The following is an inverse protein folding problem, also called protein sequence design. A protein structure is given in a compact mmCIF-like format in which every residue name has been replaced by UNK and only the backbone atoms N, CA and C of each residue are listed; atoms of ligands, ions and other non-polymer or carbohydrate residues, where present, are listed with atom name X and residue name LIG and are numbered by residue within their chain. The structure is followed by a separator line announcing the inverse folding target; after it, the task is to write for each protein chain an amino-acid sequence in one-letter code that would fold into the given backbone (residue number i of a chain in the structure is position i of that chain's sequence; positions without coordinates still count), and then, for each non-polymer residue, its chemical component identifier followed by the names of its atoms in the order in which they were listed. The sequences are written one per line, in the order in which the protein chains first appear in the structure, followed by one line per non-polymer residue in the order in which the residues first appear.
data_IF_229714563908
#
_entry.id   IF_229714563908
#
_cell.length_a   1.000
_cell.length_b   1.000
_cell.length_c   1.000
_cell.angle_alpha   90.00
_cell.angle_beta   90.00
_cell.angle_gamma   90.00
#
_symmetry.space_group_name_H-M   'P 1'
#
loop_
_entity.id
_entity.type
_entity.pdbx_description
1 polymer ?
#
# COMPACT_ATOMS: atom_id res chain seq x y z
N UNK A 1 75.74 31.92 -9.99
CA UNK A 1 77.11 31.51 -10.48
C UNK A 1 77.84 30.60 -9.61
N UNK A 2 77.97 29.36 -10.32
CA UNK A 2 77.97 27.68 -9.73
C UNK A 2 77.14 27.27 -9.07
N UNK A 3 76.96 26.27 -9.67
CA UNK A 3 77.91 24.85 -10.56
C UNK A 3 78.76 24.36 -10.04
N UNK A 4 78.93 23.30 -9.45
CA UNK A 4 79.26 21.90 -10.21
C UNK A 4 79.31 21.00 -8.99
N UNK A 5 78.81 19.64 -9.63
CA UNK A 5 78.92 17.82 -9.22
C UNK A 5 78.74 17.59 -7.77
N UNK A 6 78.77 16.14 -7.88
CA UNK A 6 78.39 15.10 -8.60
C UNK A 6 77.65 14.33 -7.99
N UNK A 7 77.14 13.20 -8.51
CA UNK A 7 76.72 11.19 -8.86
C UNK A 7 76.61 10.82 -7.33
N UNK A 8 76.08 9.72 -7.17
CA UNK A 8 75.53 8.57 -8.30
C UNK A 8 74.97 7.77 -7.65
N UNK A 9 73.54 6.42 -8.24
CA UNK A 9 73.44 5.27 -8.05
C UNK A 9 72.28 5.16 -8.50
N UNK A 10 72.07 4.51 -9.85
CA UNK A 10 71.04 3.68 -10.85
C UNK A 10 70.76 2.78 -9.81
N UNK A 11 69.62 2.05 -10.46
CA UNK A 11 68.82 1.30 -10.63
C UNK A 11 67.73 0.87 -11.81
N UNK A 12 68.28 0.36 -12.82
CA UNK A 12 67.20 -0.10 -13.89
C UNK A 12 65.52 0.19 -13.83
N UNK A 13 64.90 0.69 -14.75
CA UNK A 13 64.88 0.25 -16.48
C UNK A 13 63.56 -1.12 -16.14
N UNK A 14 62.67 -0.54 -16.91
CA UNK A 14 61.71 -1.57 -17.51
C UNK A 14 60.72 -0.84 -17.94
N UNK A 15 60.72 0.20 -19.87
CA UNK A 15 60.03 -0.35 -19.98
C UNK A 15 58.42 -1.07 -20.46
N UNK A 16 57.41 -1.28 -20.72
CA UNK A 16 56.95 -2.26 -21.42
C UNK A 16 55.42 -1.31 -21.46
N UNK A 17 55.31 -1.27 -23.13
CA UNK A 17 54.36 -0.70 -23.61
C UNK A 17 53.05 -1.95 -24.02
N UNK A 18 51.78 -1.31 -23.42
CA UNK A 18 50.48 -2.29 -24.29
C UNK A 18 49.63 -1.42 -24.80
N UNK A 19 49.09 -0.88 -25.78
CA UNK A 19 48.04 -0.25 -26.29
C UNK A 19 46.81 -1.29 -25.75
N UNK A 20 45.83 -0.39 -24.49
CA UNK A 20 44.66 -0.77 -24.51
C UNK A 20 43.59 -0.35 -25.90
N UNK A 21 43.56 -1.41 -26.60
CA UNK A 21 42.80 -1.32 -27.82
C UNK A 21 41.00 -1.12 -27.23
N UNK A 22 40.40 0.56 -26.90
CA UNK A 22 38.91 0.75 -26.27
C UNK A 22 37.86 0.16 -27.15
N UNK A 23 37.80 -1.60 -26.94
CA UNK A 23 36.40 -2.04 -27.82
C UNK A 23 34.90 -1.26 -27.42
N UNK A 24 34.86 -0.21 -28.32
CA UNK A 24 33.53 0.06 -27.72
C UNK A 24 32.60 -0.85 -28.27
N UNK A 25 31.94 -1.93 -27.55
CA UNK A 25 30.88 -2.46 -27.53
C UNK A 25 29.33 -1.54 -27.84
N UNK A 26 29.19 -1.90 -28.82
CA UNK A 26 27.85 -0.44 -29.68
C UNK A 26 26.19 -1.87 -29.05
N UNK A 27 26.34 -1.35 -27.95
CA UNK A 27 24.88 -2.01 -27.72
C UNK A 27 23.50 -1.15 -28.36
N UNK A 28 23.53 -2.08 -29.68
CA UNK A 28 22.45 -2.20 -30.73
C UNK A 28 20.85 -2.09 -29.43
N UNK A 29 20.68 -1.42 -28.84
CA UNK A 29 19.23 -1.34 -28.41
C UNK A 29 18.05 -1.39 -29.78
N UNK A 30 17.63 -2.85 -30.18
CA UNK A 30 16.58 -2.91 -30.91
C UNK A 30 15.51 -2.93 -29.83
N UNK A 31 15.51 -2.10 -30.35
CA UNK A 31 13.61 -1.53 -30.14
C UNK A 31 12.87 -2.65 -30.55
N UNK A 32 12.50 -3.42 -30.19
CA UNK A 32 11.28 -4.72 -30.95
C UNK A 32 10.06 -3.40 -31.14
N UNK A 33 10.06 -3.28 -32.70
CA UNK A 33 9.11 -2.75 -33.20
C UNK A 33 7.53 -3.72 -32.63
N UNK A 34 6.93 -2.99 -31.85
CA UNK A 34 6.05 -3.48 -31.57
C UNK A 34 4.95 -3.73 -32.55
N UNK A 35 4.69 -4.85 -32.90
CA UNK A 35 3.74 -5.48 -33.48
C UNK A 35 2.81 -5.33 -33.73
N UNK A 36 1.98 -4.75 -34.82
CA UNK A 36 0.67 -3.87 -34.48
C UNK A 36 -0.48 -4.84 -34.00
N UNK A 37 -0.95 -4.91 -32.86
CA UNK A 37 -1.96 -5.76 -32.41
C UNK A 37 -3.43 -6.39 -33.29
N UNK A 38 -3.75 -7.48 -33.62
CA UNK A 38 -4.71 -7.86 -34.75
C UNK A 38 -5.89 -7.25 -33.67
N UNK A 39 -6.98 -6.76 -33.98
CA UNK A 39 -7.94 -6.27 -33.47
C UNK A 39 -9.40 -6.91 -33.57
N UNK A 40 -9.93 -7.30 -32.79
CA UNK A 40 -11.38 -8.42 -32.54
C UNK A 40 -12.49 -7.31 -32.18
N UNK A 41 -13.49 -7.12 -32.88
CA UNK A 41 -14.89 -6.44 -32.24
C UNK A 41 -15.45 -7.43 -31.64
N UNK A 42 -16.32 -6.96 -30.78
CA UNK A 42 -17.29 -8.02 -29.84
C UNK A 42 -18.06 -6.95 -29.51
N UNK A 43 -19.39 -7.18 -30.14
CA UNK A 43 -21.20 -6.40 -30.07
C UNK A 43 -21.64 -7.48 -28.79
N UNK A 44 -21.82 -7.41 -27.56
CA UNK A 44 -22.39 -7.87 -26.67
C UNK A 44 -23.90 -7.70 -26.91
N UNK A 45 -24.15 -6.93 -27.36
CA UNK A 45 -25.63 -6.47 -28.03
C UNK A 45 -26.26 -7.48 -28.64
N UNK A 46 -25.45 -8.15 -29.34
CA UNK A 46 -26.18 -9.03 -30.36
C UNK A 46 -25.49 -10.42 -30.42
N UNK A 47 -24.95 -10.45 -28.93
CA UNK A 47 -24.88 -12.12 -28.24
C UNK A 47 -23.56 -12.87 -28.81
N UNK A 48 -22.48 -11.49 -29.28
CA UNK A 48 -21.25 -12.12 -28.93
C UNK A 48 -20.16 -12.14 -28.08
N UNK A 49 -19.68 -13.17 -27.67
CA UNK A 49 -18.88 -13.37 -26.59
C UNK A 49 -17.18 -12.79 -26.80
N UNK A 50 -16.31 -12.12 -25.63
CA UNK A 50 -15.43 -11.98 -25.58
C UNK A 50 -14.29 -13.82 -25.87
N UNK A 51 -14.87 -14.45 -25.33
CA UNK A 51 -14.52 -16.34 -25.06
C UNK A 51 -13.99 -16.37 -26.76
N UNK A 52 -14.90 -16.07 -27.51
CA UNK A 52 -15.00 -16.22 -28.68
C UNK A 52 -14.63 -15.69 -29.93
N UNK A 53 -13.94 -14.12 -29.24
CA UNK A 53 -12.89 -13.28 -30.12
C UNK A 53 -12.11 -13.78 -29.79
N UNK A 54 -10.97 -15.18 -28.64
CA UNK A 54 -10.05 -15.34 -28.27
C UNK A 54 -9.72 -16.24 -29.47
N UNK A 55 -10.46 -17.09 -29.90
CA UNK A 55 -10.29 -18.04 -31.60
C UNK A 55 -10.19 -17.25 -32.65
N UNK A 56 -10.52 -16.14 -33.03
CA UNK A 56 -10.28 -15.93 -33.85
C UNK A 56 -8.78 -14.83 -34.09
N UNK A 57 -8.28 -14.62 -32.93
CA UNK A 57 -6.92 -13.93 -32.94
C UNK A 57 -5.26 -14.75 -33.14
N UNK A 58 -4.87 -14.24 -34.01
CA UNK A 58 -3.65 -14.50 -34.16
C UNK A 58 -2.41 -14.81 -33.02
N UNK A 59 -2.36 -16.12 -32.48
CA UNK A 59 -2.12 -16.36 -31.23
C UNK A 59 -0.29 -15.72 -31.61
N UNK A 60 0.33 -15.50 -32.54
CA UNK A 60 1.66 -14.91 -32.73
C UNK A 60 1.55 -13.36 -32.31
N UNK A 61 0.57 -13.22 -32.18
CA UNK A 61 0.34 -11.42 -32.06
C UNK A 61 -0.53 -10.99 -31.47
N UNK A 62 0.06 -9.60 -30.46
CA UNK A 62 -0.82 -8.84 -29.43
C UNK A 62 -2.22 -8.90 -30.26
N UNK A 63 -3.37 -9.18 -29.04
CA UNK A 63 -5.02 -8.95 -29.15
C UNK A 63 -5.48 -8.09 -28.48
N UNK A 64 -5.63 -7.16 -29.48
CA UNK A 64 -7.29 -5.95 -28.75
C UNK A 64 -8.91 -6.10 -29.28
N UNK A 65 -9.20 -6.59 -28.06
CA UNK A 65 -10.60 -6.93 -28.08
C UNK A 65 -11.35 -5.70 -27.76
N UNK A 66 -12.09 -4.77 -28.88
CA UNK A 66 -12.64 -4.16 -28.77
C UNK A 66 -14.18 -4.43 -28.13
N UNK A 67 -15.19 -3.74 -27.16
CA UNK A 67 -15.84 -4.91 -26.56
C UNK A 67 -17.11 -3.82 -26.39
N UNK A 68 -17.87 -3.87 -26.87
CA UNK A 68 -19.70 -2.79 -27.17
C UNK A 68 -20.42 -3.72 -26.00
N UNK A 69 -21.47 -2.93 -25.18
CA UNK A 69 -21.98 -3.31 -24.51
C UNK A 69 -21.72 -4.67 -23.57
N UNK A 70 -22.46 -5.07 -22.41
CA UNK A 70 -22.40 -6.29 -21.21
C UNK A 70 -22.30 -7.59 -21.84
N UNK A 71 -21.48 -7.92 -22.08
CA UNK A 71 -20.82 -9.64 -22.35
C UNK A 71 -21.59 -10.38 -21.25
N UNK A 72 -22.26 -11.23 -20.98
CA UNK A 72 -23.06 -12.15 -20.24
C UNK A 72 -22.44 -13.83 -20.48
N UNK A 73 -21.07 -13.82 -19.51
CA UNK A 73 -20.01 -14.79 -19.58
C UNK A 73 -19.06 -14.55 -18.31
N UNK A 74 -18.07 -15.61 -18.62
CA UNK A 74 -17.33 -15.48 -17.75
C UNK A 74 -15.82 -15.65 -19.06
N UNK A 75 -14.56 -15.00 -18.76
CA UNK A 75 -14.31 -14.99 -19.21
C UNK A 75 -12.23 -15.60 -18.54
N UNK A 76 -11.71 -16.37 -19.57
CA UNK A 76 -10.43 -16.69 -19.31
C UNK A 76 -9.28 -16.54 -20.39
N UNK A 77 -8.44 -15.54 -19.74
CA UNK A 77 -7.53 -15.05 -20.48
C UNK A 77 -6.28 -16.33 -20.20
N UNK A 78 -6.23 -17.00 -21.00
CA UNK A 78 -4.69 -17.92 -20.91
C UNK A 78 -3.94 -17.69 -22.13
N UNK A 79 -3.93 -16.54 -22.56
CA UNK A 79 -2.82 -15.73 -23.86
C UNK A 79 -2.53 -14.81 -23.61
N UNK A 80 -0.65 -14.31 -23.77
CA UNK A 80 -0.63 -13.08 -23.28
C UNK A 80 -0.70 -12.25 -24.55
N UNK A 81 -0.52 -10.92 -23.69
CA UNK A 81 -0.54 -9.73 -24.88
C UNK A 81 -1.81 -9.25 -25.60
N UNK A 82 -2.97 -9.75 -24.30
CA UNK A 82 -4.42 -9.60 -24.23
C UNK A 82 -4.62 -8.08 -23.72
N UNK A 83 -5.38 -7.33 -24.88
CA UNK A 83 -6.09 -5.79 -24.52
C UNK A 83 -7.48 -6.27 -24.27
N UNK A 84 -8.28 -6.01 -23.35
CA UNK A 84 -9.63 -6.44 -23.67
C UNK A 84 -10.04 -4.38 -23.10
N UNK A 85 -10.67 -4.00 -24.17
CA UNK A 85 -10.98 -2.61 -23.58
C UNK A 85 -12.44 -2.34 -24.23
N UNK A 86 -12.96 -1.36 -23.35
CA UNK A 86 -14.61 -1.11 -23.46
C UNK A 86 -14.72 -0.18 -24.77
N UNK A 87 -15.54 -0.34 -25.75
CA UNK A 87 -15.65 0.77 -27.00
C UNK A 87 -16.89 2.19 -26.42
N UNK A 88 -15.26 3.05 -26.97
CA UNK A 88 -15.79 4.43 -26.41
C UNK A 88 -16.79 5.02 -26.98
N UNK A 89 -17.97 5.49 -25.74
CA UNK A 89 -19.56 6.26 -26.62
C UNK A 89 -20.20 4.71 -26.32
N UNK A 90 -20.26 3.93 -26.14
CA UNK A 90 -21.15 2.76 -26.08
C UNK A 90 -20.75 1.63 -24.92
N UNK A 91 -19.65 2.13 -23.92
CA UNK A 91 -19.45 1.29 -23.36
C UNK A 91 -18.90 -0.10 -23.33
N UNK A 92 -17.85 -0.83 -22.35
CA UNK A 92 -18.13 -1.94 -22.29
C UNK A 92 -18.29 -2.88 -21.01
N UNK A 93 -18.60 -4.08 -20.79
CA UNK A 93 -18.66 -4.68 -19.57
C UNK A 93 -18.68 -6.24 -19.82
N UNK A 94 -18.58 -7.00 -18.48
CA UNK A 94 -18.30 -8.41 -18.37
C UNK A 94 -18.86 -8.48 -17.20
N UNK A 95 -20.09 -9.55 -17.64
CA UNK A 95 -20.89 -9.70 -16.27
C UNK A 95 -21.05 -11.14 -16.26
N UNK A 96 -20.59 -11.87 -14.84
CA UNK A 96 -20.33 -12.88 -15.07
C UNK A 96 -21.63 -13.75 -14.35
N UNK A 97 -22.23 -14.73 -15.11
CA UNK A 97 -23.41 -15.73 -15.01
C UNK A 97 -23.38 -16.20 -13.74
N UNK A 98 -22.52 -17.13 -13.19
CA UNK A 98 -22.34 -18.08 -12.48
C UNK A 98 -21.49 -17.67 -10.50
N UNK A 99 -22.35 -17.53 -9.97
CA UNK A 99 -21.92 -16.89 -8.72
C UNK A 99 -20.46 -18.14 -8.01
N UNK A 100 -20.48 -18.80 -8.86
CA UNK A 100 -19.61 -20.11 -8.09
C UNK A 100 -18.19 -19.73 -9.23
N UNK A 101 -18.27 -18.90 -9.97
CA UNK A 101 -17.28 -19.27 -10.91
C UNK A 101 -16.51 -17.10 -10.85
N UNK A 102 -15.42 -17.10 -11.29
CA UNK A 102 -14.76 -15.78 -11.25
C UNK A 102 -14.87 -15.04 -12.73
N UNK A 103 -15.35 -13.68 -12.85
CA UNK A 103 -15.79 -13.29 -13.74
C UNK A 103 -15.12 -12.84 -15.23
N UNK A 104 -13.34 -12.91 -14.85
CA UNK A 104 -12.35 -12.64 -15.61
C UNK A 104 -11.39 -13.34 -14.73
N UNK A 105 -10.82 -14.28 -15.16
CA UNK A 105 -9.45 -15.34 -14.68
C UNK A 105 -8.46 -14.85 -15.32
N UNK A 106 -7.81 -14.73 -15.38
CA UNK A 106 -6.34 -14.34 -15.91
C UNK A 106 -5.24 -15.29 -15.91
N UNK A 107 -4.76 -16.30 -15.91
CA UNK A 107 -3.93 -17.26 -16.13
C UNK A 107 -2.01 -16.82 -17.08
N UNK A 108 -1.99 -15.81 -17.88
CA UNK A 108 -1.56 -15.80 -18.55
C UNK A 108 -0.64 -13.79 -18.56
N UNK A 109 0.17 -13.46 -19.06
CA UNK A 109 0.99 -12.59 -18.48
C UNK A 109 0.87 -11.51 -19.59
N UNK A 110 1.15 -9.79 -19.04
CA UNK A 110 0.77 -8.78 -20.20
C UNK A 110 -1.02 -8.35 -20.40
N UNK A 111 -1.51 -9.13 -19.81
CA UNK A 111 -3.31 -9.02 -20.36
C UNK A 111 -3.61 -7.28 -19.29
N UNK A 112 -4.54 -7.08 -19.94
CA UNK A 112 -4.76 -5.65 -20.05
C UNK A 112 -6.39 -5.48 -20.25
N UNK A 113 -6.99 -4.61 -19.04
CA UNK A 113 -8.27 -4.71 -18.82
C UNK A 113 -8.88 -3.25 -18.92
N UNK A 114 -9.10 -2.86 -19.12
CA UNK A 114 -9.63 -1.13 -19.67
C UNK A 114 -10.88 -0.60 -20.22
N UNK A 115 -11.19 0.27 -19.25
CA UNK A 115 -12.57 1.15 -19.55
C UNK A 115 -13.81 -0.12 -19.29
N UNK A 116 -13.48 -0.90 -18.72
CA UNK A 116 -15.07 -2.07 -18.32
C UNK A 116 -15.65 -2.07 -17.54
N UNK A 117 -16.71 -2.24 -17.21
CA UNK A 117 -17.39 -2.90 -16.00
C UNK A 117 -17.49 -3.79 -15.94
N UNK A 118 -17.23 -4.52 -15.10
CA UNK A 118 -17.26 -6.23 -14.69
C UNK A 118 -18.45 -5.86 -13.28
N UNK A 119 -18.95 -6.96 -13.22
CA UNK A 119 -19.71 -7.55 -12.70
C UNK A 119 -19.72 -9.16 -11.99
N UNK A 120 -20.81 -9.06 -11.00
CA UNK A 120 -21.21 -10.86 -10.72
C UNK A 120 -20.53 -11.82 -10.83
N UNK A 121 -20.80 -12.96 -10.95
CA UNK A 121 -19.33 -14.08 -10.91
C UNK A 121 -19.60 -14.04 -9.07
N UNK A 122 -18.19 -15.06 -8.73
CA UNK A 122 -17.59 -15.21 -7.55
C UNK A 122 -16.86 -13.96 -6.67
N UNK A 123 -15.65 -14.00 -7.75
CA UNK A 123 -14.64 -12.66 -7.68
C UNK A 123 -14.65 -11.77 -9.03
N UNK A 124 -14.71 -10.86 -8.84
CA UNK A 124 -14.80 -9.66 -10.67
C UNK A 124 -13.85 -10.42 -11.48
N UNK A 125 -12.24 -10.10 -11.19
CA UNK A 125 -10.97 -10.41 -11.45
C UNK A 125 -10.30 -11.12 -10.50
N UNK A 126 -9.61 -12.56 -11.44
CA UNK A 126 -8.79 -13.31 -10.44
C UNK A 126 -7.49 -13.34 -11.19
N UNK A 127 -6.20 -13.47 -10.35
CA UNK A 127 -5.17 -13.53 -11.42
C UNK A 127 -4.44 -14.21 -10.74
N UNK A 128 -4.01 -15.39 -11.40
CA UNK A 128 -3.38 -16.64 -11.09
C UNK A 128 -2.02 -16.83 -11.31
N UNK A 129 -1.46 -16.38 -10.98
CA UNK A 129 0.35 -17.05 -11.44
C UNK A 129 0.82 -16.20 -12.61
N UNK A 130 -0.11 -15.16 -13.12
CA UNK A 130 0.16 -14.24 -14.77
C UNK A 130 0.65 -12.75 -13.56
N UNK A 131 2.20 -12.70 -14.30
CA UNK A 131 2.68 -11.29 -14.43
C UNK A 131 2.23 -10.32 -15.48
N UNK A 132 2.12 -8.98 -14.33
CA UNK A 132 2.04 -7.91 -15.55
C UNK A 132 0.15 -7.56 -16.14
N UNK A 133 -0.93 -8.15 -15.64
CA UNK A 133 -2.21 -8.03 -15.58
C UNK A 133 -1.72 -6.15 -15.44
N UNK A 134 -2.36 -5.55 -16.39
CA UNK A 134 -3.13 -4.04 -15.98
C UNK A 134 -4.63 -3.44 -15.98
N UNK A 135 -5.27 -3.58 -15.14
CA UNK A 135 -6.13 -3.05 -14.95
C UNK A 135 -6.34 -1.44 -14.57
N UNK A 136 -7.00 -0.70 -15.99
CA UNK A 136 -7.49 0.79 -15.55
C UNK A 136 -8.41 1.43 -16.32
N UNK A 137 -9.28 2.38 -15.36
CA UNK A 137 -10.38 3.14 -15.71
C UNK A 137 -11.42 2.21 -15.70
N UNK A 138 -11.76 0.84 -15.23
CA UNK A 138 -12.54 0.12 -14.91
C UNK A 138 -13.21 -0.05 -13.42
N UNK A 139 -14.45 0.00 -13.60
CA UNK A 139 -15.46 -0.34 -12.46
C UNK A 139 -15.49 -1.62 -12.17
N UNK A 140 -15.17 -2.18 -11.16
CA UNK A 140 -15.47 -4.10 -10.30
C UNK A 140 -16.34 -3.83 -9.31
N UNK A 141 -17.50 -4.12 -9.65
CA UNK A 141 -18.53 -3.88 -8.32
C UNK A 141 -19.35 -4.98 -8.91
N UNK A 142 -20.32 -5.74 -7.26
CA UNK A 142 -21.42 -6.28 -7.25
C UNK A 142 -20.69 -7.61 -7.67
N UNK A 143 -19.73 -8.25 -7.10
CA UNK A 143 -19.46 -9.15 -7.08
C UNK A 143 -19.97 -10.19 -5.81
N UNK A 144 -19.46 -11.41 -6.01
CA UNK A 144 -20.13 -12.70 -5.21
C UNK A 144 -19.38 -12.22 -4.36
N UNK A 145 -18.18 -12.16 -4.29
CA UNK A 145 -17.19 -12.43 -3.07
C UNK A 145 -16.12 -10.88 -2.86
N UNK A 146 -14.96 -11.11 -4.05
CA UNK A 146 -13.82 -9.39 -3.97
C UNK A 146 -13.92 -9.24 -5.39
N UNK A 147 -13.62 -7.85 -5.32
CA UNK A 147 -13.59 -7.40 -6.67
C UNK A 147 -12.10 -7.70 -7.52
N UNK A 148 -10.97 -7.77 -6.75
CA UNK A 148 -9.99 -7.84 -8.05
C UNK A 148 -8.70 -8.26 -7.05
N UNK A 149 -8.81 -9.84 -7.59
CA UNK A 149 -7.98 -10.65 -6.56
C UNK A 149 -6.34 -11.16 -7.38
N UNK A 150 -5.36 -10.72 -7.04
CA UNK A 150 -4.04 -11.06 -7.16
C UNK A 150 -3.46 -12.55 -6.24
N UNK A 151 -3.39 -13.46 -7.07
CA UNK A 151 -2.95 -15.23 -6.25
C UNK A 151 -1.95 -15.49 -6.58
N UNK A 152 -1.04 -16.25 -5.71
CA UNK A 152 -0.12 -17.64 -6.46
C UNK A 152 1.16 -16.74 -7.49
N UNK A 153 1.80 -16.00 -6.84
CA UNK A 153 2.75 -15.44 -7.76
C UNK A 153 2.30 -14.22 -8.92
N UNK A 154 1.19 -13.83 -8.41
CA UNK A 154 0.59 -13.40 -9.44
C UNK A 154 1.22 -11.61 -9.60
N UNK A 155 0.93 -11.06 -10.65
CA UNK A 155 1.60 -9.45 -10.41
C UNK A 155 0.77 -8.57 -11.48
N UNK A 156 0.64 -7.29 -10.71
CA UNK A 156 -0.02 -6.11 -11.62
C UNK A 156 -0.05 -4.61 -11.11
N UNK A 157 -0.64 -4.11 -11.82
CA UNK A 157 -1.12 -2.50 -11.63
C UNK A 157 -2.65 -2.76 -11.74
N UNK A 158 -3.09 -1.91 -10.67
CA UNK A 158 -4.31 -1.05 -10.36
C UNK A 158 -5.04 0.18 -10.76
N UNK A 159 -5.18 0.65 -11.61
CA UNK A 159 -5.03 2.30 -11.93
C UNK A 159 -6.61 3.02 -12.30
N UNK A 160 -6.58 4.05 -11.40
CA UNK A 160 -7.56 4.80 -12.14
C UNK A 160 -9.07 3.79 -11.99
N UNK A 161 -9.47 2.84 -11.28
CA UNK A 161 -10.29 1.73 -11.13
C UNK A 161 -11.56 2.25 -9.73
N UNK A 162 -12.75 2.50 -10.26
CA UNK A 162 -13.63 2.12 -8.86
C UNK A 162 -14.10 0.59 -8.67
N UNK A 163 -13.50 0.03 -7.67
CA UNK A 163 -13.64 -1.01 -6.66
C UNK A 163 -14.89 -0.87 -5.30
N UNK A 164 -15.68 -1.47 -6.08
CA UNK A 164 -17.01 -1.29 -4.48
C UNK A 164 -18.38 -2.23 -4.65
N UNK A 165 -18.73 -1.99 -3.22
CA UNK A 165 -20.09 -2.95 -3.17
C UNK A 165 -19.66 -4.56 -3.77
N UNK A 166 -18.51 -5.12 -3.00
CA UNK A 166 -18.66 -6.49 -3.31
C UNK A 166 -18.60 -7.07 -1.70
N UNK A 167 -18.63 -8.12 -1.40
CA UNK A 167 -19.49 -8.53 0.07
C UNK A 167 -18.15 -8.73 0.65
N UNK A 168 -17.03 -9.09 -0.11
CA UNK A 168 -15.49 -9.35 1.00
C UNK A 168 -15.04 -8.56 0.56
N UNK A 169 -13.63 -8.38 -0.12
CA UNK A 169 -12.74 -7.73 0.45
C UNK A 169 -12.59 -6.56 -1.47
N UNK A 170 -12.08 -5.38 -1.54
CA UNK A 170 -12.14 -4.70 -2.84
C UNK A 170 -11.00 -5.35 -3.31
N UNK A 171 -9.67 -5.22 -2.78
CA UNK A 171 -8.00 -5.54 -3.37
C UNK A 171 -7.69 -7.14 -2.37
N UNK A 172 -7.18 -8.06 -2.92
CA UNK A 172 -6.59 -8.82 -2.37
C UNK A 172 -5.62 -9.36 -3.09
N UNK A 173 -4.12 -9.38 -2.38
CA UNK A 173 -3.01 -9.83 -2.72
C UNK A 173 -2.57 -10.85 -1.79
N UNK A 174 -2.75 -12.04 -2.36
CA UNK A 174 -2.30 -13.17 -1.42
C UNK A 174 -1.03 -14.00 -2.29
N UNK A 175 0.35 -13.89 -1.76
CA UNK A 175 1.70 -14.83 -2.19
C UNK A 175 1.58 -13.89 -3.68
N UNK A 176 1.71 -12.59 -3.46
CA UNK A 176 1.68 -12.35 -5.21
C UNK A 176 2.10 -10.74 -4.98
N UNK A 177 2.04 -9.63 -5.89
CA UNK A 177 2.56 -8.56 -6.08
C UNK A 177 1.55 -7.54 -6.60
N UNK A 178 1.05 -6.03 -5.93
CA UNK A 178 0.27 -5.33 -6.75
C UNK A 178 0.05 -3.98 -6.30
N UNK A 179 0.04 -3.53 -7.40
CA UNK A 179 0.50 -1.58 -7.57
C UNK A 179 -1.10 -1.00 -7.27
N UNK A 180 -1.59 -0.23 -6.33
CA UNK A 180 -2.88 0.33 -6.78
C UNK A 180 -2.53 1.66 -5.95
N UNK A 181 -3.18 2.43 -7.56
CA UNK A 181 -3.10 3.51 -7.81
C UNK A 181 -4.35 4.72 -8.22
N UNK A 182 -4.11 5.78 -7.70
CA UNK A 182 -5.84 6.88 -8.67
C UNK A 182 -6.82 6.06 -8.58
N UNK A 183 -7.07 5.43 -7.74
CA UNK A 183 -8.15 4.23 -7.65
C UNK A 183 -9.14 4.46 -6.27
N UNK A 184 -9.99 4.33 -6.49
CA UNK A 184 -11.78 4.19 -5.17
C UNK A 184 -11.49 2.85 -4.53
N UNK A 185 -11.42 2.67 -3.75
CA UNK A 185 -12.10 1.26 -3.19
C UNK A 185 -12.74 1.02 -1.97
N UNK A 186 -13.98 1.49 -2.00
CA UNK A 186 -15.19 1.27 -1.00
C UNK A 186 -16.25 0.72 -0.97
N UNK A 187 -17.26 0.36 0.14
CA UNK A 187 -18.01 -0.12 0.59
C UNK A 187 -17.96 -1.61 0.47
N UNK A 188 -16.46 -2.10 0.25
CA UNK A 188 -16.44 -3.43 0.52
C UNK A 188 -16.22 -3.87 1.65
N UNK A 189 -16.27 -5.26 2.21
CA UNK A 189 -15.54 -5.21 3.85
C UNK A 189 -14.42 -4.72 4.15
N UNK A 190 -13.48 -5.17 3.20
CA UNK A 190 -11.98 -4.52 3.34
C UNK A 190 -11.52 -3.73 2.27
N UNK A 191 -11.03 -2.99 2.28
CA UNK A 191 -10.43 -2.02 1.22
C UNK A 191 -9.70 -2.90 0.15
N UNK A 192 -8.15 -2.86 0.49
CA UNK A 192 -7.15 -3.32 0.19
C UNK A 192 -6.50 -4.45 1.49
N UNK A 193 -6.47 -5.69 0.96
CA UNK A 193 -5.80 -6.66 1.94
C UNK A 193 -4.61 -7.34 1.99
N UNK A 194 -3.61 -7.33 1.71
CA UNK A 194 -2.47 -8.15 1.75
C UNK A 194 -1.78 -8.92 2.73
N UNK A 195 -2.10 -10.48 2.10
CA UNK A 195 -1.63 -11.39 2.72
C UNK A 195 -0.86 -12.68 2.69
N UNK A 196 -0.27 -13.64 3.02
CA UNK A 196 0.51 -14.74 2.90
C UNK A 196 1.41 -14.38 2.55
N UNK A 197 2.50 -13.79 2.77
CA UNK A 197 3.69 -13.16 2.24
C UNK A 197 3.64 -12.37 1.01
N UNK A 198 2.16 -11.74 0.77
CA UNK A 198 2.02 -10.58 -0.74
C UNK A 198 2.67 -9.36 -0.29
N UNK A 199 2.78 -8.90 -1.31
CA UNK A 199 3.73 -7.65 -1.56
C UNK A 199 2.80 -6.15 -2.10
N UNK A 200 2.20 -5.03 -1.41
CA UNK A 200 1.64 -4.36 -2.38
C UNK A 200 2.63 -2.78 -2.35
N UNK A 201 1.98 -1.76 -3.09
CA UNK A 201 2.30 -0.63 -3.50
C UNK A 201 1.00 0.09 -3.24
N UNK A 202 0.39 1.09 -2.66
CA UNK A 202 -0.62 1.45 -2.51
C UNK A 202 -0.58 2.92 -2.44
N UNK A 203 -0.72 4.01 -3.38
CA UNK A 203 -1.00 4.89 -3.58
C UNK A 203 0.28 5.79 -3.70
N UNK A 204 1.31 4.95 -4.67
CA UNK A 204 2.78 5.30 -5.31
C UNK A 204 2.74 4.15 -6.44
N UNK A 205 3.07 4.29 -7.53
CA UNK A 205 3.91 3.87 -8.41
C UNK A 205 5.58 3.35 -8.06
N UNK A 206 5.15 1.94 -9.32
CA UNK A 206 6.69 1.35 -9.69
C UNK A 206 8.19 2.56 -9.11
N UNK A 207 8.17 3.36 -9.66
CA UNK A 207 8.68 4.66 -9.81
C UNK A 207 8.53 5.88 -8.74
N UNK A 208 8.26 5.23 -7.47
CA UNK A 208 7.60 6.04 -6.13
C UNK A 208 6.97 7.43 -6.47
N UNK A 209 6.11 7.44 -8.04
CA UNK A 209 5.25 8.49 -7.97
C UNK A 209 4.04 8.39 -7.72
N UNK A 210 3.67 9.93 -6.83
CA UNK A 210 2.58 10.16 -6.02
C UNK A 210 0.73 9.34 -6.81
N UNK A 211 0.12 8.74 -6.32
CA UNK A 211 -1.14 7.56 -7.32
C UNK A 211 -1.93 7.80 -5.88
N UNK A 212 -2.62 9.01 -5.28
CA UNK A 212 -3.18 8.81 -3.81
C UNK A 212 -4.44 7.84 -4.53
N UNK A 213 -5.02 7.22 -3.64
CA UNK A 213 -6.23 6.06 -3.69
C UNK A 213 -7.25 6.72 -2.66
N UNK A 214 -8.36 6.73 -2.78
CA UNK A 214 -9.63 7.18 -1.96
C UNK A 214 -10.08 5.80 -1.42
N UNK A 215 -9.77 5.27 -0.22
CA UNK A 215 -10.26 3.82 0.71
C UNK A 215 -11.21 4.65 1.86
N UNK A 216 -12.21 4.11 1.63
CA UNK A 216 -13.26 4.70 2.50
C UNK A 216 -14.68 3.85 2.56
N UNK A 217 -15.39 3.81 3.30
CA UNK A 217 -16.67 3.16 3.90
C UNK A 217 -16.68 1.95 4.12
N UNK A 218 -15.71 1.36 3.61
CA UNK A 218 -15.35 -0.19 3.95
C UNK A 218 -15.61 -1.08 5.61
N UNK A 219 -16.30 -1.73 5.66
CA UNK A 219 -17.26 -2.26 6.30
C UNK A 219 -16.05 -2.73 7.61
N UNK A 220 -15.20 -3.04 7.54
CA UNK A 220 -14.10 -3.32 8.42
C UNK A 220 -13.04 -2.29 7.78
N UNK A 221 -11.76 -3.33 8.14
CA UNK A 221 -10.64 -2.18 7.27
C UNK A 221 -10.67 -1.78 6.32
N UNK A 222 -9.56 -0.26 6.50
CA UNK A 222 -8.97 0.10 5.09
C UNK A 222 -8.35 -0.58 3.71
N UNK A 223 -7.31 -0.54 5.26
CA UNK A 223 -6.38 -1.57 4.54
C UNK A 223 -6.23 -2.67 5.48
N UNK A 224 -5.61 -4.02 5.46
CA UNK A 224 -4.81 -4.65 5.98
C UNK A 224 -3.74 -5.00 5.55
N UNK A 225 -2.71 -5.04 6.22
CA UNK A 225 -1.75 -6.33 5.93
C UNK A 225 -1.00 -7.38 6.92
N UNK A 226 -1.01 -8.52 6.31
CA UNK A 226 -1.01 -9.50 7.48
C UNK A 226 -0.41 -10.87 6.92
N UNK A 227 -0.40 -11.77 8.30
CA UNK A 227 0.72 -12.99 7.86
C UNK A 227 1.75 -13.07 6.60
N UNK A 228 2.83 -12.24 7.69
CA UNK A 228 3.98 -12.01 6.54
C UNK A 228 4.48 -11.39 5.56
N UNK A 229 3.77 -10.46 4.99
CA UNK A 229 3.29 -9.75 4.02
C UNK A 229 3.36 -8.01 4.35
N UNK A 230 4.13 -7.63 3.28
CA UNK A 230 4.72 -6.05 3.26
C UNK A 230 3.74 -4.99 2.31
N UNK A 231 3.73 -3.68 2.79
CA UNK A 231 3.60 -3.17 1.96
C UNK A 231 3.85 -1.77 1.92
N UNK A 232 3.92 -0.77 1.06
CA UNK A 232 4.13 0.57 1.43
C UNK A 232 2.94 1.34 0.58
N UNK A 233 2.61 2.33 1.29
CA UNK A 233 1.40 3.24 1.74
C UNK A 233 1.52 4.49 1.61
N UNK A 234 1.38 5.12 1.05
CA UNK A 234 1.42 6.64 0.59
C UNK A 234 0.47 7.43 -0.02
N UNK A 235 0.36 8.52 0.44
CA UNK A 235 -0.35 9.31 -0.76
C UNK A 235 -2.00 9.00 -0.32
N UNK A 236 -2.51 8.61 0.21
CA UNK A 236 -3.46 7.91 0.74
C UNK A 236 -4.78 8.93 1.14
N UNK A 237 -6.11 8.94 0.83
CA UNK A 237 -7.57 8.82 1.61
C UNK A 237 -7.85 7.62 2.06
N UNK A 238 -7.61 7.58 3.21
CA UNK A 238 -8.59 6.40 4.60
C UNK A 238 -9.27 7.03 5.51
N UNK A 239 -10.78 6.73 4.71
CA UNK A 239 -11.56 7.25 5.69
C UNK A 239 -12.72 6.58 5.89
N UNK A 240 -13.45 7.12 7.21
CA UNK A 240 -14.88 6.25 7.63
C UNK A 240 -15.02 4.44 7.23
N UNK A 241 -13.44 3.76 7.58
CA UNK A 241 -13.70 2.88 7.61
C UNK A 241 -14.14 2.02 8.64
N UNK A 242 -14.66 0.81 8.81
CA UNK A 242 -15.18 -0.02 10.06
C UNK A 242 -16.71 0.10 10.46
N UNK A 243 -17.36 0.56 9.42
CA UNK A 243 -18.69 0.65 9.91
C UNK A 243 -19.35 -0.14 10.26
N UNK A 244 -18.98 -1.64 10.06
CA UNK A 244 -19.58 -2.39 9.80
C UNK A 244 -19.41 -3.74 11.22
N UNK A 245 -20.69 -3.65 12.43
CA UNK A 245 -20.66 -4.06 13.77
C UNK A 245 -20.17 -5.30 13.75
N UNK A 246 -20.30 -6.35 12.90
CA UNK A 246 -20.17 -7.43 12.44
C UNK A 246 -18.21 -7.70 12.31
N UNK A 247 -17.76 -7.03 11.70
CA UNK A 247 -16.61 -6.95 11.45
C UNK A 247 -15.58 -5.43 11.72
N UNK A 248 -15.78 -5.19 13.02
CA UNK A 248 -15.12 -3.88 13.31
C UNK A 248 -14.03 -3.70 13.03
N UNK A 249 -13.30 -2.66 12.30
CA UNK A 249 -11.79 -2.58 11.68
C UNK A 249 -11.76 -0.93 11.64
N UNK A 250 -10.46 -0.60 11.41
CA UNK A 250 -9.83 0.89 11.29
C UNK A 250 -9.30 1.36 10.04
N UNK A 251 -8.24 2.49 10.10
CA UNK A 251 -7.77 2.70 9.01
C UNK A 251 -6.86 1.38 8.46
N UNK A 252 -5.70 1.60 8.59
CA UNK A 252 -4.56 0.47 8.54
C UNK A 252 -4.01 -0.28 9.55
N UNK A 253 -4.12 -1.68 9.57
CA UNK A 253 -4.11 -2.49 10.37
C UNK A 253 -3.18 -4.18 10.02
N UNK A 254 -1.68 -3.85 10.70
CA UNK A 254 -0.82 -4.28 10.15
C UNK A 254 -0.68 -5.36 11.74
N UNK A 255 -0.34 -6.97 11.12
CA UNK A 255 -0.75 -7.72 12.01
C UNK A 255 0.61 -9.23 11.22
N UNK A 256 1.58 -9.63 12.51
CA UNK A 256 2.49 -10.58 11.86
C UNK A 256 2.99 -10.39 10.99
N UNK A 257 3.62 -8.86 10.53
CA UNK A 257 3.99 -8.23 8.90
C UNK A 257 4.38 -7.20 9.31
N UNK A 258 4.91 -6.38 7.83
CA UNK A 258 5.65 -5.35 7.88
C UNK A 258 5.01 -4.26 6.84
N UNK A 259 4.82 -2.56 7.13
CA UNK A 259 4.17 -1.87 6.83
C UNK A 259 4.95 -0.74 6.72
N UNK A 260 5.09 0.08 5.54
CA UNK A 260 6.00 1.64 5.32
C UNK A 260 4.81 2.39 5.12
N UNK A 261 3.89 3.26 6.28
CA UNK A 261 3.10 4.14 5.99
C UNK A 261 4.27 5.28 5.98
N UNK A 262 4.58 5.33 4.25
CA UNK A 262 4.96 6.92 4.19
C UNK A 262 3.97 8.26 3.71
N UNK A 263 4.66 8.82 4.23
CA UNK A 263 3.95 10.45 4.02
C UNK A 263 2.81 10.36 3.02
N UNK A 264 2.21 11.39 3.46
CA UNK A 264 0.71 11.72 2.67
C UNK A 264 -0.54 11.33 2.79
N UNK A 265 -0.53 10.58 3.48
CA UNK A 265 -1.60 9.86 4.04
C UNK A 265 -2.05 10.54 4.84
N UNK A 266 -3.74 10.81 4.78
CA UNK A 266 -5.30 11.00 5.58
C UNK A 266 -5.70 10.13 6.31
N UNK A 267 -5.67 9.60 7.34
CA UNK A 267 -6.02 8.33 7.77
C UNK A 267 -7.10 9.22 9.09
N UNK A 268 -8.07 9.31 8.46
CA UNK A 268 -9.39 9.82 9.69
C UNK A 268 -10.99 9.19 9.60
N UNK A 269 -11.49 9.27 10.50
CA UNK A 269 -12.69 9.17 11.01
C UNK A 269 -13.06 7.75 11.20
N UNK A 270 -12.12 6.35 11.18
CA UNK A 270 -12.43 5.48 11.17
C UNK A 270 -12.61 4.95 12.43
N UNK A 271 -13.95 3.58 12.74
CA UNK A 271 -14.17 3.07 13.74
C UNK A 271 -13.49 3.17 14.85
N UNK A 272 -12.18 1.98 14.39
CA UNK A 272 -11.34 1.65 15.45
C UNK A 272 -9.83 2.54 15.46
N UNK A 273 -8.71 2.40 14.95
CA UNK A 273 -7.51 3.07 15.53
C UNK A 273 -7.29 3.28 14.09
N UNK A 274 -6.63 4.76 13.78
CA UNK A 274 -5.84 5.36 12.21
C UNK A 274 -4.98 3.86 11.84
N UNK A 275 -4.21 3.85 12.82
CA UNK A 275 -2.64 2.65 12.99
C UNK A 275 -3.06 1.29 13.66
N UNK A 276 -3.16 0.36 13.76
CA UNK A 276 -3.13 -0.66 14.29
C UNK A 276 -1.87 -1.49 14.05
N UNK A 277 -0.66 -1.68 15.08
CA UNK A 277 0.04 -3.38 14.87
C UNK A 277 0.07 -3.83 15.88
N UNK A 278 -0.06 -4.90 15.54
CA UNK A 278 0.27 -6.04 16.25
C UNK A 278 1.22 -7.22 15.78
N UNK A 279 2.08 -7.73 17.17
CA UNK A 279 3.53 -8.15 16.15
C UNK A 279 3.82 -8.28 14.99
N UNK A 280 4.35 -6.49 14.90
CA UNK A 280 4.14 -6.02 13.31
C UNK A 280 5.14 -5.23 13.71
N UNK A 281 5.89 -5.02 12.32
CA UNK A 281 7.01 -3.71 12.13
C UNK A 281 6.19 -3.21 10.96
N UNK A 282 5.94 -1.59 11.97
CA UNK A 282 5.58 -0.26 11.39
C UNK A 282 6.81 1.03 11.53
N UNK A 283 6.71 0.77 10.33
CA UNK A 283 6.96 2.88 10.14
C UNK A 283 5.69 3.91 9.49
N UNK A 284 5.68 4.68 10.50
CA UNK A 284 5.25 6.17 10.12
C UNK A 284 6.03 7.16 9.60
N UNK A 285 5.90 7.40 8.41
CA UNK A 285 6.40 8.95 7.80
C UNK A 285 7.10 7.90 6.84
N UNK A 286 8.12 9.42 6.58
CA UNK A 286 9.03 8.56 4.92
C UNK A 286 10.60 8.09 5.21
N UNK A 287 10.48 7.20 5.18
CA UNK A 287 12.48 6.36 5.39
C UNK A 287 13.14 6.66 4.25
N UNK A 288 12.50 7.22 3.14
CA UNK A 288 13.66 7.98 2.27
C UNK A 288 12.88 7.30 0.81
N UNK A 289 11.21 7.75 0.60
CA UNK A 289 10.56 7.46 -0.74
C UNK A 289 10.92 8.65 -1.62
N UNK A 290 11.49 9.92 -1.31
CA UNK A 290 11.41 11.51 -1.30
C UNK A 290 9.86 12.26 -1.96
N UNK A 291 8.75 11.35 -1.00
CA UNK A 291 7.41 12.28 -0.73
C UNK A 291 7.03 12.95 0.14
N UNK A 292 6.30 13.93 -0.11
CA UNK A 292 5.85 14.71 1.13
C UNK A 292 5.66 13.64 2.60
N UNK A 293 6.50 14.33 3.80
CA UNK A 293 6.38 13.27 4.58
C UNK A 293 6.06 12.86 5.51
N UNK A 294 4.71 14.59 5.68
CA UNK A 294 3.43 14.34 6.63
C UNK A 294 2.49 13.17 6.72
N UNK A 295 2.32 11.83 7.60
CA UNK A 295 0.96 11.45 7.90
C UNK A 295 -0.15 12.32 8.99
N UNK A 296 -1.31 12.34 8.56
CA UNK A 296 -2.28 13.14 9.55
C UNK A 296 -2.78 11.78 9.33
N UNK A 297 -3.65 11.49 11.14
CA UNK A 297 -3.94 10.70 11.39
C UNK A 297 -4.67 11.78 12.66
N UNK A 298 -6.13 11.72 12.10
CA UNK A 298 -6.86 12.14 12.81
C UNK A 298 -8.33 12.00 12.98
N UNK A 299 -9.40 11.65 14.04
CA UNK A 299 -10.15 11.62 14.28
C UNK A 299 -10.85 10.39 14.19
N UNK A 300 -9.90 9.07 14.60
CA UNK A 300 -10.23 7.39 14.50
C UNK A 300 -10.52 7.55 16.34
N UNK A 301 -11.42 6.33 15.95
CA UNK A 301 -11.58 5.79 17.30
C UNK A 301 -13.14 6.10 17.34
N UNK A 302 -14.16 6.04 16.68
CA UNK A 302 -15.80 6.67 17.02
C UNK A 302 -16.07 5.62 17.63
N UNK A 303 -15.66 4.43 17.55
CA UNK A 303 -16.08 3.15 18.12
C UNK A 303 -15.02 2.74 19.14
N UNK A 304 -14.27 3.10 19.67
CA UNK A 304 -13.08 2.44 20.39
C UNK A 304 -11.72 3.23 20.67
N UNK A 305 -10.63 2.78 21.76
CA UNK A 305 -9.07 3.59 21.60
C UNK A 305 -8.79 4.45 19.93
N UNK A 306 -8.66 5.38 19.74
CA UNK A 306 -8.16 5.50 18.73
C UNK A 306 -6.40 5.94 18.46
N UNK A 307 -6.64 6.70 17.14
CA UNK A 307 -4.86 7.31 17.46
C UNK A 307 -3.90 5.96 16.57
N UNK A 308 -3.02 5.72 17.19
CA UNK A 308 -1.88 4.61 16.71
C UNK A 308 -1.35 3.80 17.60
N UNK A 309 -1.71 2.67 17.76
CA UNK A 309 -1.38 1.59 18.55
C UNK A 309 -0.96 0.40 18.29
N UNK A 310 0.13 0.12 19.28
CA UNK A 310 1.32 -1.00 18.85
C UNK A 310 1.28 -1.96 20.29
N UNK A 311 0.45 -3.31 20.37
CA UNK A 311 0.37 -4.85 20.75
C UNK A 311 0.92 -5.85 20.44
N UNK A 312 1.68 -6.37 21.12
CA UNK A 312 2.05 -8.27 21.56
C UNK A 312 3.56 -7.84 20.65
N UNK A 313 4.01 -7.29 21.34
CA UNK A 313 5.57 -6.93 20.68
C UNK A 313 5.51 -6.41 18.89
N UNK A 314 5.05 -5.53 19.27
CA UNK A 314 4.99 -3.99 17.77
C UNK A 314 5.79 -3.21 18.14
N UNK A 315 6.34 -3.07 17.15
CA UNK A 315 7.71 -2.26 17.14
C UNK A 315 7.16 -1.06 15.31
N UNK A 316 7.10 0.20 16.53
CA UNK A 316 6.80 1.31 15.14
C UNK A 316 7.85 2.29 15.61
N UNK A 317 8.19 2.89 14.59
CA UNK A 317 9.07 4.04 14.11
C UNK A 317 8.07 5.08 13.95
N UNK A 318 8.20 6.51 14.33
CA UNK A 318 7.21 7.16 13.58
C UNK A 318 8.21 8.63 13.49
N UNK A 319 7.70 9.39 12.81
CA UNK A 319 8.49 10.31 12.28
C UNK A 319 7.57 11.32 11.61
N UNK A 320 7.77 12.49 11.53
CA UNK A 320 7.03 13.98 10.55
C UNK A 320 5.85 13.36 10.91
N UNK A 321 4.90 13.22 11.59
CA UNK A 321 3.37 12.71 11.88
C UNK A 321 2.54 13.82 12.27
N UNK A 322 1.41 14.24 11.92
CA UNK A 322 0.23 14.63 13.07
C UNK A 322 -0.62 13.29 13.62
N UNK A 323 -0.86 13.51 14.89
CA UNK A 323 -1.82 12.60 15.61
C UNK A 323 -2.63 12.92 16.20
N UNK A 324 -3.41 13.51 15.86
CA UNK A 324 -4.69 14.54 16.54
C UNK A 324 -5.83 14.48 16.57
N UNK A 325 -6.67 14.88 17.82
CA UNK A 325 -7.87 14.54 18.15
C UNK A 325 -8.47 13.03 17.28
N UNK A 326 -8.04 12.42 17.90
CA UNK A 326 -8.49 10.54 17.80
C UNK A 326 -9.13 10.47 18.89
N UNK A 327 -9.92 9.67 19.31
CA UNK A 327 -10.57 9.03 20.65
C UNK A 327 -9.88 8.49 21.24
N UNK A 328 -9.35 8.48 22.61
CA UNK A 328 -8.85 8.12 23.68
C UNK A 328 -7.36 8.66 23.36
N UNK A 329 -6.11 7.11 23.27
CA UNK A 329 -5.12 7.80 22.90
C UNK A 329 -4.36 8.58 21.96
N UNK A 330 -3.41 9.15 21.80
CA UNK A 330 -2.75 9.76 20.59
C UNK A 330 -1.76 8.45 20.36
N UNK A 331 -0.66 8.16 20.91
CA UNK A 331 -0.04 6.99 20.59
C UNK A 331 -0.22 5.98 22.43
N UNK A 332 -0.69 4.69 22.06
CA UNK A 332 -0.79 3.43 22.62
C UNK A 332 0.51 2.32 22.36
N UNK A 333 0.85 2.05 23.74
CA UNK A 333 1.96 0.97 23.51
C UNK A 333 1.62 -0.22 24.46
N UNK A 334 1.19 -1.21 23.88
CA UNK A 334 1.18 -2.34 25.11
C UNK A 334 2.34 -3.63 24.71
N UNK A 335 1.50 -4.49 25.73
CA UNK A 335 2.46 -5.65 25.78
C UNK A 335 3.83 -6.04 25.04
N UNK A 336 4.82 -4.99 25.81
CA UNK A 336 5.80 -5.49 25.51
C UNK A 336 6.05 -4.62 24.04
N UNK A 337 5.70 -3.81 23.37
CA UNK A 337 5.53 -3.16 22.41
C UNK A 337 6.92 -2.01 22.27
N UNK A 338 7.19 -1.20 21.53
CA UNK A 338 8.31 -0.45 21.29
C UNK A 338 7.91 0.48 20.19
N UNK A 339 8.27 1.67 20.27
CA UNK A 339 8.40 2.84 18.96
C UNK A 339 9.74 3.80 19.07
N UNK A 340 9.85 4.42 17.94
CA UNK A 340 11.16 5.54 18.20
C UNK A 340 10.17 6.62 17.42
N UNK A 341 10.32 7.76 18.20
CA UNK A 341 9.21 8.83 17.87
C UNK A 341 10.12 10.38 17.57
N UNK A 342 9.96 11.29 16.67
CA UNK A 342 10.86 12.31 16.17
C UNK A 342 9.95 13.00 15.54
N UNK A 343 9.96 14.38 15.49
CA UNK A 343 9.66 15.61 14.72
C UNK A 343 7.84 15.44 14.17
N UNK A 344 7.28 14.90 15.50
CA UNK A 344 5.87 14.41 15.15
C UNK A 344 5.19 15.61 16.04
N UNK A 345 3.57 15.43 16.04
CA UNK A 345 2.86 16.30 16.31
C UNK A 345 1.77 15.25 17.15
N UNK A 346 1.89 14.97 18.26
CA UNK A 346 0.56 14.51 18.92
C UNK A 346 -0.42 15.41 20.15
N UNK A 347 -1.48 15.51 19.65
CA UNK A 347 -2.21 16.56 20.04
C UNK A 347 -4.10 16.79 20.31
N UNK A 348 -4.58 17.20 21.21
CA UNK A 348 -5.53 17.21 21.18
C UNK A 348 -6.68 15.81 21.14
N UNK A 349 -5.98 14.92 22.14
CA UNK A 349 -6.59 13.62 22.03
C UNK A 349 -7.65 13.35 23.67
N UNK A 350 -8.37 12.83 23.77
CA UNK A 350 -9.35 13.02 24.81
C UNK A 350 -8.62 11.58 26.18
N UNK A 351 -7.74 11.41 25.58
CA UNK A 351 -7.03 10.42 26.49
C UNK A 351 -5.51 11.24 26.56
N UNK A 352 -4.57 10.41 27.18
CA UNK A 352 -3.26 10.54 27.11
C UNK A 352 -2.47 10.92 25.61
N UNK A 353 -1.59 11.72 25.24
CA UNK A 353 -0.74 11.94 24.17
C UNK A 353 -0.04 10.91 24.15
N UNK A 354 0.56 10.23 24.61
CA UNK A 354 1.59 8.99 24.83
C UNK A 354 1.09 8.13 26.10
N UNK A 355 0.71 7.13 25.83
CA UNK A 355 0.26 5.94 27.16
C UNK A 355 1.37 4.67 26.60
N UNK A 356 2.15 4.29 27.84
CA UNK A 356 2.85 3.00 27.29
C UNK A 356 2.37 1.84 28.98
N UNK A 357 2.22 0.77 28.44
CA UNK A 357 1.94 -0.22 29.26
C UNK A 357 2.29 -1.61 28.67
N UNK A 358 1.89 -2.49 30.16
CA UNK A 358 2.39 -4.08 30.25
C UNK A 358 4.05 -3.89 29.48
N UNK A 359 5.17 -3.31 30.39
CA UNK A 359 6.06 -3.12 29.52
C UNK A 359 6.80 -3.05 28.56
N UNK A 360 6.00 -2.20 27.36
CA UNK A 360 6.46 -1.16 26.63
C UNK A 360 7.41 -0.03 26.43
N UNK A 361 8.18 -0.25 25.44
CA UNK A 361 9.30 1.21 25.82
C UNK A 361 9.51 2.19 24.36
N UNK A 362 9.59 3.16 24.58
CA UNK A 362 9.87 4.26 24.04
C UNK A 362 11.03 5.14 24.17
N UNK A 363 11.50 5.30 22.38
CA UNK A 363 12.96 6.06 22.40
C UNK A 363 12.44 7.39 21.68
N UNK A 364 12.52 8.52 22.51
CA UNK A 364 12.35 9.75 21.80
C UNK A 364 13.72 10.53 20.94
N UNK A 365 13.53 10.53 20.39
CA UNK A 365 14.92 11.01 19.19
C UNK A 365 14.96 12.20 18.53
N UNK A 366 15.28 13.18 18.10
CA UNK A 366 15.44 14.72 17.02
C UNK A 366 15.05 14.46 15.89
N UNK A 367 14.47 15.05 15.38
CA UNK A 367 13.74 16.15 15.56
C UNK A 367 12.66 15.91 17.10
N UNK A 368 12.63 17.35 17.89
CA UNK A 368 12.01 17.40 18.92
C UNK A 368 10.05 17.23 18.31
N UNK A 369 9.57 16.18 19.24
CA UNK A 369 8.30 15.63 19.00
C UNK A 369 7.33 16.68 20.09
N UNK A 370 6.25 17.41 19.73
CA UNK A 370 5.71 17.92 20.59
C UNK A 370 4.30 17.45 20.71
N UNK A 371 3.61 17.17 22.31
CA UNK A 371 2.71 16.48 22.42
C UNK A 371 1.74 17.85 23.57
N UNK A 372 -0.05 18.00 23.12
CA UNK A 372 0.03 18.74 23.46
C UNK A 372 -1.73 19.09 23.54
N UNK A 373 -2.08 19.76 24.43
CA UNK A 373 -3.52 20.13 24.51
C UNK A 373 -4.46 18.57 24.72
N UNK A 374 -3.75 17.33 25.54
CA UNK A 374 -4.33 16.14 25.35
C UNK A 374 -5.13 16.40 27.04
N UNK A 375 -6.41 15.45 27.00
CA UNK A 375 -7.45 15.60 28.11
C UNK A 375 -6.24 14.96 29.20
N UNK A 376 -5.87 14.10 29.04
CA UNK A 376 -4.81 12.87 30.02
C UNK A 376 -3.43 13.21 30.38
N UNK A 377 -2.26 12.84 29.94
CA UNK A 377 -1.23 13.42 30.56
C UNK A 377 -0.66 13.27 29.48
N UNK A 378 0.53 14.39 28.75
CA UNK A 378 1.23 14.03 27.72
C UNK A 378 2.34 13.03 27.44
N UNK A 379 2.53 12.36 28.67
CA UNK A 379 3.33 11.05 28.73
C UNK A 379 2.85 10.08 29.65
N UNK A 380 2.54 9.38 29.66
CA UNK A 380 1.99 7.96 31.01
C UNK A 380 2.49 6.29 30.72
N UNK A 381 2.69 6.54 32.04
CA UNK A 381 3.56 5.18 32.05
C UNK A 381 2.38 4.23 32.82
N UNK A 382 1.16 3.46 32.83
CA UNK A 382 1.06 2.73 33.66
C UNK A 382 1.29 1.22 34.69
N UNK A 383 2.28 1.15 34.57
CA UNK A 383 3.63 0.04 34.86
C UNK A 383 4.39 0.48 35.58
N UNK A 384 6.00 -0.52 36.25
CA UNK A 384 6.81 -0.25 36.92
C UNK A 384 7.65 -0.49 35.49
N UNK A 385 7.27 -1.58 34.60
CA UNK A 385 8.27 -2.14 33.44
C UNK A 385 8.46 -1.51 32.67
N UNK A 386 7.39 -0.39 31.89
CA UNK A 386 7.54 0.40 31.13
C UNK A 386 8.40 1.42 31.06
N UNK A 387 9.36 1.39 30.02
CA UNK A 387 10.46 2.72 29.94
C UNK A 387 10.61 3.45 28.64
N UNK A 388 10.93 4.76 29.32
CA UNK A 388 10.88 6.13 28.44
C UNK A 388 12.45 6.63 28.40
N UNK A 389 13.04 6.93 27.12
CA UNK A 389 14.40 7.82 27.24
C UNK A 389 14.27 8.69 26.48
N UNK A 390 14.96 9.83 27.02
CA UNK A 390 15.17 11.50 26.46
C UNK A 390 13.73 11.76 26.37
N UNK A 391 13.31 11.71 27.29
CA UNK A 391 12.16 12.65 27.77
C UNK A 391 12.36 13.94 27.39
N UNK A 392 13.69 14.83 27.92
CA UNK A 392 13.83 16.22 27.56
C UNK A 392 13.45 16.75 25.84
N UNK A 393 13.38 15.67 25.12
CA UNK A 393 13.17 16.01 23.79
C UNK A 393 11.56 15.99 23.32
N UNK A 394 11.16 15.68 24.07
CA UNK A 394 9.62 16.04 24.29
C UNK A 394 9.50 17.60 24.11
N UNK A 395 8.56 18.44 23.47
CA UNK A 395 7.85 19.82 23.77
C UNK A 395 6.20 19.48 24.56
N UNK A 396 6.89 19.69 25.98
CA UNK A 396 5.18 19.23 26.30
C UNK A 396 4.33 20.75 26.77
N UNK A 397 3.26 20.80 26.58
CA UNK A 397 2.25 22.26 26.77
C UNK A 397 0.64 21.63 27.14
N UNK A 398 -0.14 22.24 27.88
CA UNK A 398 -1.17 22.16 27.84
C UNK A 398 -2.12 20.98 27.76
N UNK A 399 -1.35 19.61 28.54
CA UNK A 399 -2.33 18.46 28.62
C UNK A 399 -2.91 18.58 30.00
N UNK A 400 -4.20 18.32 30.50
CA UNK A 400 -4.79 18.71 31.23
C UNK A 400 -4.31 17.62 33.01
N UNK A 401 -4.03 16.42 32.46
CA UNK A 401 -3.36 15.59 33.85
C UNK A 401 -1.99 16.03 33.99
N UNK A 402 -1.48 16.76 33.20
CA UNK A 402 -0.10 16.81 33.69
C UNK A 402 1.17 16.68 32.54
N UNK A 403 2.27 16.91 32.45
CA UNK A 403 2.86 16.42 30.87
C UNK A 403 3.87 15.35 31.39
N UNK A 404 3.86 14.91 32.17
CA UNK A 404 4.96 13.86 32.75
C UNK A 404 3.75 12.73 33.82
N UNK A 405 3.64 11.87 33.53
CA UNK A 405 3.05 11.43 34.95
C UNK A 405 4.33 10.72 35.82
N UNK A 406 4.17 11.02 37.15
CA UNK A 406 5.16 10.13 38.02
C UNK A 406 5.42 9.11 38.07
N UNK A 407 4.57 7.94 37.32
CA UNK A 407 5.07 6.52 36.90
C UNK A 407 5.96 6.53 36.12
N UNK A 408 6.03 7.39 35.27
CA UNK A 408 7.23 7.58 34.11
C UNK A 408 8.52 7.76 35.06
N UNK A 409 9.30 6.53 35.29
CA UNK A 409 10.61 6.94 35.81
C UNK A 409 11.51 6.22 34.36
N UNK A 410 12.01 7.27 33.84
CA UNK A 410 13.17 6.88 33.20
C UNK A 410 14.22 6.02 33.19
N UNK A 411 14.69 5.84 32.60
CA UNK A 411 16.48 5.23 32.81
C UNK A 411 17.29 5.83 32.09
#
# INVERSE_FOLDING_TARGET
MNSLRTDILRTHAGLGGMLGGLLVLAATSTALAQEKPGVVNVDCTQGETISRAFTRGNESRPLLVLVRGTCNESVLIDRSDVTIRGETGFGGGIAGPDPNIDTVTVTASRATLEGLTITGGRNGITVSGAAGLTVRNATVQNTGRTGIAFVFGASGVIDSCTIQLNPRDGVVVSAAQATVVNSAVSQNRNGVLVLDGGSARIGVDNRNAPGGNTISMNGSSGIVVSNGSAASIAMNQITGNGADPAAPGGGVLVISSAAVIAGGNTISGNVTQGVFARSASVVIGDPGLGLPTVNTITGNGTGSAGGVFGILGASIVIRDAVISGNSGVGLGLSLKSQAQLFGSTIQNNPGDGIRLLLGSALLILPPSTAVSGNTGFGLQCLDSESSVANTGLLTLSGNVAGDIAPGCSGF
#
